data_IF_745878201572
#
_entry.id   IF_745878201572
#
_cell.length_a   1.000
_cell.length_b   1.000
_cell.length_c   1.000
_cell.angle_alpha   90.00
_cell.angle_beta   90.00
_cell.angle_gamma   90.00
#
_symmetry.space_group_name_H-M   'P 1'
#
loop_
_entity.id
_entity.type
_entity.pdbx_description
1 polymer ?
#
# COMPACT_ATOMS: atom_id res chain seq x y z
N UNK A 1 -7.36 -4.96 -3.24
CA UNK A 1 -8.77 -5.23 -2.68
C UNK A 1 -8.56 -6.59 -1.45
N UNK A 2 -8.24 -7.64 -1.94
CA UNK A 2 -8.02 -8.99 -1.52
C UNK A 2 -7.16 -9.27 -0.28
N UNK A 3 -6.27 -8.66 -0.72
CA UNK A 3 -5.34 -8.95 1.15
C UNK A 3 -6.22 -8.48 2.27
N UNK A 4 -6.50 -6.93 1.44
CA UNK A 4 -7.40 -5.83 2.96
C UNK A 4 -8.48 -7.20 2.98
N UNK A 5 -9.11 -7.71 2.54
CA UNK A 5 -10.33 -8.29 3.04
C UNK A 5 -10.00 -9.80 3.40
N UNK A 6 -8.65 -10.68 3.56
CA UNK A 6 -8.08 -11.62 3.93
C UNK A 6 -7.45 -11.37 5.81
N UNK A 7 -7.29 -9.77 5.56
CA UNK A 7 -6.56 -9.08 6.62
C UNK A 7 -8.08 -8.91 7.75
N UNK A 8 -9.07 -8.72 7.28
CA UNK A 8 -10.00 -8.21 7.72
C UNK A 8 -10.93 -9.39 8.49
N UNK A 9 -10.64 -10.56 7.12
CA UNK A 9 -11.32 -11.79 8.25
C UNK A 9 -10.51 -12.42 9.05
N UNK A 10 -9.40 -12.42 8.76
CA UNK A 10 -8.28 -12.92 10.27
C UNK A 10 -8.79 -12.21 11.54
N UNK A 11 -8.53 -10.85 11.50
CA UNK A 11 -8.75 -10.34 12.28
C UNK A 11 -10.02 -10.34 13.51
N UNK A 12 -10.88 -10.94 12.71
CA UNK A 12 -12.36 -10.82 13.01
C UNK A 12 -12.43 -12.39 13.57
N UNK A 13 -11.84 -13.19 13.41
CA UNK A 13 -11.86 -14.54 13.68
C UNK A 13 -11.18 -14.72 14.90
N UNK A 14 -10.32 -13.63 15.61
CA UNK A 14 -9.61 -13.20 16.46
C UNK A 14 -10.34 -12.42 17.01
N UNK A 15 -11.61 -11.82 16.96
CA UNK A 15 -12.54 -11.44 17.56
C UNK A 15 -12.14 -9.67 17.60
N UNK A 16 -11.46 -9.58 16.67
CA UNK A 16 -10.67 -7.75 16.87
C UNK A 16 -11.52 -7.16 16.24
N UNK A 17 -11.39 -5.67 16.38
CA UNK A 17 -12.33 -4.69 15.72
C UNK A 17 -11.73 -4.54 14.50
N UNK A 18 -12.22 -4.21 13.32
CA UNK A 18 -11.66 -3.94 12.19
C UNK A 18 -12.21 -2.36 11.58
N UNK A 19 -11.44 -1.48 10.96
CA UNK A 19 -11.88 -0.38 10.80
C UNK A 19 -11.39 -0.41 9.28
N UNK A 20 -11.63 0.82 8.44
CA UNK A 20 -11.08 1.35 6.97
C UNK A 20 -10.90 2.49 6.78
N UNK A 21 -9.66 2.91 6.35
CA UNK A 21 -9.83 4.52 5.80
C UNK A 21 -8.90 4.18 4.38
N UNK A 22 -10.26 4.63 3.00
CA UNK A 22 -9.62 4.98 2.27
C UNK A 22 -9.24 6.23 1.47
N UNK A 23 -8.29 6.95 0.94
CA UNK A 23 -7.84 7.89 0.68
C UNK A 23 -6.89 8.30 -0.77
N UNK A 24 -7.25 9.07 -1.06
CA UNK A 24 -5.91 9.90 -2.06
C UNK A 24 -5.56 11.13 -1.57
N UNK A 25 -5.57 12.00 -1.78
CA UNK A 25 -5.01 13.50 -1.34
C UNK A 25 -5.73 13.75 -0.10
N UNK A 26 -6.98 13.01 -0.26
CA UNK A 26 -7.92 13.77 0.56
C UNK A 26 -8.41 11.92 1.62
N UNK A 27 -8.78 12.30 2.53
CA UNK A 27 -9.62 11.48 3.16
C UNK A 27 -11.11 11.22 2.39
N UNK A 28 -10.86 9.89 1.67
CA UNK A 28 -12.28 9.48 0.63
C UNK A 28 -13.34 9.20 1.71
N UNK A 29 -13.02 8.02 2.58
CA UNK A 29 -13.92 6.93 3.20
C UNK A 29 -13.16 6.55 4.48
N UNK A 30 -14.54 6.93 5.33
CA UNK A 30 -14.05 5.57 6.73
C UNK A 30 -15.44 4.99 6.98
N UNK A 31 -14.70 3.78 7.53
CA UNK A 31 -15.40 3.16 8.38
C UNK A 31 -14.95 2.80 9.58
N UNK A 32 -15.38 2.92 10.70
CA UNK A 32 -14.59 3.16 11.66
C UNK A 32 -14.68 1.56 12.46
N UNK A 33 -13.85 0.95 13.34
CA UNK A 33 -13.57 0.25 13.99
C UNK A 33 -14.87 -0.62 14.67
N UNK A 34 -15.26 -1.70 14.17
CA UNK A 34 -16.13 -2.48 14.66
C UNK A 34 -15.96 -4.23 14.38
N UNK A 35 -17.11 -5.20 15.80
CA UNK A 35 -16.84 -6.64 15.34
C UNK A 35 -17.36 -7.25 14.29
N UNK A 36 -17.86 -8.29 13.97
CA UNK A 36 -18.28 -9.28 13.29
C UNK A 36 -18.21 -9.02 12.00
N UNK A 37 -18.44 -10.25 11.13
CA UNK A 37 -18.86 -10.91 9.82
C UNK A 37 -19.64 -9.32 9.27
N UNK A 38 -20.44 -8.94 9.26
CA UNK A 38 -21.72 -8.15 8.57
C UNK A 38 -20.63 -6.95 8.46
N UNK A 39 -20.44 -6.37 9.30
CA UNK A 39 -18.77 -5.29 9.30
C UNK A 39 -17.99 -5.36 8.12
N UNK A 40 -17.29 -7.04 8.31
CA UNK A 40 -16.25 -6.82 7.37
C UNK A 40 -16.60 -6.81 5.72
N UNK A 41 -17.63 -7.69 5.84
CA UNK A 41 -18.41 -7.60 4.33
C UNK A 41 -18.71 -6.13 4.08
N UNK A 42 -19.40 -5.03 5.03
CA UNK A 42 -19.74 -3.97 4.63
C UNK A 42 -18.03 -3.46 4.36
N UNK A 43 -17.26 -3.66 4.88
CA UNK A 43 -15.75 -3.02 4.35
C UNK A 43 -15.25 -3.21 3.08
N UNK A 44 -15.30 -4.54 2.78
CA UNK A 44 -15.17 -5.26 1.37
C UNK A 44 -15.85 -4.54 0.01
N UNK A 45 -17.35 -4.46 0.44
CA UNK A 45 -17.91 -3.18 -0.29
C UNK A 45 -17.71 -2.15 -0.45
N UNK A 46 -17.22 -1.33 0.63
CA UNK A 46 -17.16 -0.05 0.31
C UNK A 46 -15.76 0.33 -0.53
N UNK A 47 -14.63 -0.87 -0.13
CA UNK A 47 -13.40 -1.02 -1.72
C UNK A 47 -13.48 -1.63 -2.44
N UNK A 48 -14.69 -2.15 -3.26
CA UNK A 48 -15.17 -2.44 -4.65
C UNK A 48 -16.02 -1.12 -5.11
N UNK A 49 -16.67 -0.24 -4.11
CA UNK A 49 -17.95 0.57 -4.65
C UNK A 49 -16.81 2.07 -4.44
N UNK A 50 -15.82 2.46 -4.09
CA UNK A 50 -15.44 3.55 -4.10
C UNK A 50 -14.86 4.11 -5.42
N UNK A 51 -15.27 5.44 -5.76
CA UNK A 51 -14.84 6.26 -6.85
C UNK A 51 -14.18 7.53 -6.13
N UNK A 52 -12.90 7.36 -5.83
CA UNK A 52 -11.80 8.17 -6.22
C UNK A 52 -12.11 9.25 -6.33
N UNK A 53 -12.48 10.88 -5.55
CA UNK A 53 -12.79 12.13 -5.96
C UNK A 53 -11.38 13.01 -5.68
N UNK A 54 -10.52 12.74 -5.54
CA UNK A 54 -9.10 13.33 -5.38
C UNK A 54 -8.56 12.82 -6.49
N UNK A 55 -6.86 13.51 -7.23
CA UNK A 55 -6.43 13.31 -8.29
C UNK A 55 -5.16 12.73 -7.78
N UNK A 56 -4.43 12.94 -6.40
CA UNK A 56 -3.23 12.23 -6.05
C UNK A 56 -3.22 11.51 -4.93
N UNK A 57 -2.37 11.27 -4.57
CA UNK A 57 -1.96 10.36 -2.85
C UNK A 57 -1.23 11.21 -1.89
N UNK A 58 -1.62 11.21 -0.96
CA UNK A 58 -1.59 11.92 0.39
C UNK A 58 -1.38 10.91 1.54
N UNK A 59 -0.02 9.95 1.90
CA UNK A 59 0.07 9.26 2.97
C UNK A 59 -0.24 9.94 4.05
N UNK A 60 0.46 10.83 4.30
CA UNK A 60 0.64 11.96 5.76
C UNK A 60 -1.15 12.17 5.94
N UNK A 61 -1.77 12.86 5.07
CA UNK A 61 -2.87 13.01 5.45
C UNK A 61 -3.94 11.39 5.73
N UNK A 62 -3.58 10.44 5.40
CA UNK A 62 -4.08 9.65 6.02
C UNK A 62 -4.02 9.02 7.34
N UNK A 63 -2.19 9.17 7.46
CA UNK A 63 -1.74 8.77 8.59
C UNK A 63 -2.35 9.70 9.82
N UNK A 64 -2.33 11.12 9.61
CA UNK A 64 -2.53 11.88 10.59
C UNK A 64 -3.92 11.67 10.74
N UNK A 65 -4.74 11.92 9.99
CA UNK A 65 -6.45 10.90 10.00
C UNK A 65 -6.32 9.70 11.08
N UNK A 66 -5.79 8.80 10.92
CA UNK A 66 -5.66 7.40 11.45
C UNK A 66 -5.32 7.78 12.97
N UNK A 67 -4.21 8.58 13.24
CA UNK A 67 -3.86 8.84 14.45
C UNK A 67 -4.81 10.21 15.15
N UNK A 68 -6.02 10.38 15.01
CA UNK A 68 -7.14 11.46 15.08
C UNK A 68 -8.06 10.32 15.71
N UNK A 69 -8.21 9.39 15.06
CA UNK A 69 -9.32 8.61 14.86
C UNK A 69 -9.03 7.30 15.87
N UNK A 70 -8.21 6.68 16.16
CA UNK A 70 -7.48 5.64 17.00
C UNK A 70 -6.64 6.21 18.23
N UNK A 71 -7.58 6.00 19.30
CA UNK A 71 -7.27 6.92 20.50
C UNK A 71 -6.44 5.58 21.35
N UNK A 72 -6.26 4.20 20.90
CA UNK A 72 -5.57 2.82 21.61
C UNK A 72 -4.52 2.68 20.69
N UNK A 73 -3.89 1.99 21.63
CA UNK A 73 -2.53 1.53 20.18
C UNK A 73 -3.01 0.15 19.69
N UNK A 74 -3.09 0.01 18.03
CA UNK A 74 -4.00 -0.69 17.25
C UNK A 74 -2.49 -1.40 16.36
N UNK A 75 -3.38 -2.39 15.34
CA UNK A 75 -2.21 -2.64 14.21
C UNK A 75 -2.52 -2.11 13.08
N UNK A 76 -2.20 -0.76 12.66
CA UNK A 76 -2.45 -0.46 11.59
C UNK A 76 -1.68 -0.55 10.20
N UNK A 77 -2.41 -1.37 9.24
CA UNK A 77 -2.03 -1.43 8.03
C UNK A 77 -2.08 -0.71 6.93
N UNK A 78 -0.78 0.47 6.05
CA UNK A 78 -0.81 0.73 5.03
C UNK A 78 -0.61 -0.03 4.01
N UNK A 79 -1.33 0.15 2.79
CA UNK A 79 -1.19 -0.44 1.63
C UNK A 79 -1.47 0.73 0.61
N UNK A 80 -0.01 1.14 0.15
CA UNK A 80 -0.03 1.81 -0.73
C UNK A 80 0.88 1.26 -2.08
N UNK A 81 1.22 1.94 -3.15
CA UNK A 81 2.77 1.58 -4.06
C UNK A 81 3.61 3.22 -3.72
N UNK A 82 3.06 3.35 -2.74
CA UNK A 82 4.26 4.31 -1.80
C UNK A 82 5.11 5.54 -2.82
N UNK A 83 3.79 6.08 -3.87
CA UNK A 83 4.38 6.83 -4.87
C UNK A 83 3.73 8.92 -4.57
N UNK A 84 4.51 8.35 -3.36
CA UNK A 84 4.18 10.19 -2.91
C UNK A 84 5.45 10.72 -2.17
N UNK A 85 5.19 11.90 -1.41
CA UNK A 85 6.77 12.39 -1.01
C UNK A 85 6.01 12.84 0.93
N UNK A 86 6.88 13.15 1.12
CA UNK A 86 6.80 13.76 2.37
C UNK A 86 6.48 13.54 3.33
N UNK A 87 5.92 12.07 3.88
CA UNK A 87 5.09 11.05 4.52
C UNK A 87 5.88 10.53 5.46
N UNK A 88 7.38 10.62 5.39
CA UNK A 88 7.97 10.43 7.09
C UNK A 88 7.83 10.35 8.41
N UNK A 89 7.73 11.81 8.71
CA UNK A 89 7.11 12.65 9.64
C UNK A 89 5.74 11.85 10.42
N UNK A 90 4.87 11.65 9.27
CA UNK A 90 3.45 10.96 9.67
C UNK A 90 3.52 9.64 9.57
N UNK A 91 4.62 8.76 8.98
CA UNK A 91 4.62 7.06 9.27
C UNK A 91 5.54 7.04 10.95
N UNK A 92 6.50 8.17 10.88
CA UNK A 92 7.41 7.80 12.46
C UNK A 92 5.77 7.89 13.46
N UNK A 93 5.11 8.82 13.49
CA UNK A 93 4.18 9.81 14.27
C UNK A 93 3.23 7.93 14.44
N UNK A 94 2.78 7.36 13.48
CA UNK A 94 1.78 6.38 13.26
C UNK A 94 2.74 4.96 14.04
N UNK A 95 3.74 4.88 13.91
CA UNK A 95 4.23 3.68 13.99
C UNK A 95 5.33 4.09 15.45
N UNK A 96 5.17 4.89 16.53
CA UNK A 96 5.58 5.46 17.73
C UNK A 96 4.18 5.42 18.38
N UNK A 97 2.87 5.42 17.66
CA UNK A 97 1.02 5.51 18.40
C UNK A 97 1.03 3.95 18.21
N UNK A 98 0.98 3.35 17.12
CA UNK A 98 0.27 2.44 16.61
C UNK A 98 1.22 1.57 16.48
N UNK A 99 1.44 -0.19 15.92
CA UNK A 99 2.02 -0.85 15.29
C UNK A 99 1.51 -0.89 13.94
N UNK A 100 2.77 -0.18 13.24
CA UNK A 100 2.16 0.28 11.66
C UNK A 100 3.33 -0.77 10.36
N UNK A 101 2.30 -1.40 9.75
CA UNK A 101 2.59 -2.43 8.98
C UNK A 101 3.08 -1.94 7.48
N UNK A 102 3.75 -1.66 7.03
CA UNK A 102 3.67 -1.38 5.42
C UNK A 102 3.70 -1.93 4.33
N UNK A 103 2.53 -1.86 3.18
CA UNK A 103 2.48 -3.21 2.23
C UNK A 103 2.44 -2.33 1.41
N UNK A 104 3.74 -2.74 0.55
CA UNK A 104 4.09 -1.61 -0.48
C UNK A 104 3.40 -3.29 -1.87
N UNK A 105 2.37 -2.25 -2.43
CA UNK A 105 2.27 -3.20 -3.75
C UNK A 105 3.11 -2.63 -4.60
N UNK A 106 3.24 -3.33 -5.55
CA UNK A 106 4.38 -3.17 -6.98
C UNK A 106 3.31 -4.08 -8.26
N UNK A 107 3.29 -3.26 -8.97
CA UNK A 107 2.85 -4.07 -10.45
C UNK A 107 3.77 -4.22 -10.99
N UNK A 108 4.02 -5.60 -11.73
CA UNK A 108 5.18 -6.20 -12.74
C UNK A 108 5.82 -4.86 -13.78
N UNK A 109 5.17 -4.06 -14.14
CA UNK A 109 5.27 -3.49 -15.09
C UNK A 109 6.19 -2.00 -14.66
N UNK A 110 6.10 -2.49 -13.69
CA UNK A 110 6.93 -1.10 -12.20
C UNK A 110 8.36 -1.64 -12.24
N UNK A 111 8.74 -2.89 -12.31
CA UNK A 111 9.86 -3.99 -12.98
C UNK A 111 10.25 -4.04 -13.75
N UNK A 112 9.87 -4.38 -14.65
CA UNK A 112 9.87 -4.63 -15.99
C UNK A 112 8.91 -4.05 -17.25
N UNK A 113 9.57 -3.50 -17.92
CA UNK A 113 8.83 -3.12 -19.58
C UNK A 113 8.50 -4.09 -20.16
N UNK A 114 7.07 -5.01 -20.98
CA UNK A 114 7.68 -6.04 -21.88
C UNK A 114 7.57 -5.34 -23.04
N UNK A 115 8.40 -6.15 -23.84
CA UNK A 115 8.45 -6.34 -25.53
C UNK A 115 6.94 -6.18 -25.86
N UNK A 116 6.40 -4.91 -26.03
CA UNK A 116 4.98 -4.88 -26.62
C UNK A 116 4.91 -3.77 -27.56
N UNK A 117 6.06 -3.04 -28.43
CA UNK A 117 6.70 -2.38 -29.52
C UNK A 117 6.27 -1.19 -28.87
N UNK A 118 4.90 -0.17 -29.67
CA UNK A 118 5.12 1.42 -29.58
C UNK A 118 3.59 1.20 -28.44
N UNK A 119 4.05 1.81 -27.17
CA UNK A 119 3.52 1.62 -26.28
C UNK A 119 3.18 3.14 -26.03
N UNK A 120 1.85 3.47 -25.45
CA UNK A 120 1.18 4.79 -24.94
C UNK A 120 1.30 5.02 -23.09
N UNK A 121 1.74 5.29 -22.41
CA UNK A 121 2.25 5.25 -21.19
C UNK A 121 1.13 6.40 -20.82
N UNK A 122 0.11 6.27 -19.86
CA UNK A 122 -0.31 7.49 -19.10
C UNK A 122 -0.56 7.60 -17.82
N UNK A 123 0.08 8.42 -17.22
CA UNK A 123 0.24 9.11 -15.70
C UNK A 123 -1.31 9.44 -15.93
N UNK A 124 -2.09 8.88 -14.73
CA UNK A 124 -3.24 8.81 -14.64
C UNK A 124 -3.53 10.39 -13.34
N UNK A 125 -1.87 10.83 -12.49
CA UNK A 125 -1.98 11.84 -11.58
C UNK A 125 -2.08 13.10 -12.60
N UNK A 126 -1.00 13.22 -13.60
CA UNK A 126 -0.37 14.40 -13.81
C UNK A 126 -1.49 14.30 -15.34
N UNK A 127 -2.36 13.11 -16.24
CA UNK A 127 -2.86 13.26 -17.39
C UNK A 127 -2.13 13.23 -18.01
N UNK A 128 -0.68 13.53 -18.37
CA UNK A 128 0.10 13.06 -19.18
C UNK A 128 0.80 11.62 -20.41
N UNK A 129 0.92 11.49 -21.36
CA UNK A 129 0.85 10.82 -22.04
C UNK A 129 1.93 10.56 -22.74
N UNK A 130 2.97 9.03 -22.53
CA UNK A 130 4.48 9.83 -23.42
C UNK A 130 3.79 7.89 -24.17
N UNK A 131 4.54 8.25 -25.30
CA UNK A 131 4.87 7.44 -26.30
C UNK A 131 6.39 6.97 -26.04
N UNK A 132 6.11 5.33 -25.82
CA UNK A 132 7.36 4.21 -25.53
C UNK A 132 7.88 3.46 -26.42
N UNK A 133 8.75 3.35 -27.19
CA UNK A 133 9.13 2.06 -28.06
C UNK A 133 9.91 1.13 -26.93
N UNK A 134 9.12 0.18 -26.62
CA UNK A 134 9.08 -1.12 -26.07
C UNK A 134 10.08 -1.98 -26.67
N UNK A 135 10.19 -1.84 -27.27
CA UNK A 135 10.74 -3.12 -29.14
C UNK A 135 12.34 -2.41 -28.58
N UNK A 136 12.58 -1.21 -28.34
CA UNK A 136 14.04 -0.79 -27.98
C UNK A 136 14.88 -1.38 -26.47
N UNK A 137 15.67 -2.11 -26.94
CA UNK A 137 16.53 -3.07 -25.76
C UNK A 137 17.37 -2.30 -24.29
N UNK A 138 18.18 -0.93 -25.35
CA UNK A 138 18.44 0.00 -24.24
C UNK A 138 17.68 0.40 -23.66
N UNK A 139 16.49 1.00 -24.01
CA UNK A 139 15.41 1.44 -23.43
C UNK A 139 14.56 1.37 -22.10
N UNK A 140 14.33 -0.59 -22.48
CA UNK A 140 14.12 -1.52 -21.74
C UNK A 140 15.23 -1.74 -20.32
N UNK A 141 16.09 -1.61 -20.61
CA UNK A 141 17.48 -1.91 -19.62
C UNK A 141 17.84 -0.95 -18.72
N UNK A 142 17.81 0.40 -19.21
CA UNK A 142 17.72 1.53 -18.35
C UNK A 142 16.52 1.86 -18.10
N UNK A 143 14.91 1.84 -18.46
CA UNK A 143 14.21 2.48 -17.71
C UNK A 143 14.17 0.96 -16.30
N UNK A 144 14.13 0.12 -16.49
CA UNK A 144 14.19 -1.44 -15.10
C UNK A 144 15.54 -1.14 -14.20
N UNK A 145 16.43 -0.93 -14.72
CA UNK A 145 17.50 0.13 -13.68
C UNK A 145 16.81 1.11 -12.80
N UNK A 146 16.39 2.13 -13.74
CA UNK A 146 15.89 3.34 -12.71
C UNK A 146 14.78 2.71 -11.91
N UNK A 147 13.54 1.96 -11.99
CA UNK A 147 12.80 1.61 -11.44
C UNK A 147 13.72 0.55 -10.35
N UNK A 148 14.21 -0.58 -10.61
CA UNK A 148 14.92 -1.27 -9.62
C UNK A 148 15.66 -0.07 -8.60
N UNK A 149 16.34 0.75 -9.11
CA UNK A 149 16.76 1.97 -8.43
C UNK A 149 16.39 2.68 -7.28
N UNK A 150 14.56 2.86 -7.69
CA UNK A 150 13.48 3.71 -6.56
C UNK A 150 13.12 2.45 -5.82
N UNK A 151 13.26 0.91 -6.13
CA UNK A 151 12.66 0.06 -5.12
C UNK A 151 13.68 -0.16 -4.35
N UNK A 152 14.75 -0.24 -4.65
CA UNK A 152 16.22 -0.29 -3.40
C UNK A 152 16.41 0.78 -2.83
N UNK A 153 16.08 1.78 -3.01
CA UNK A 153 16.00 3.24 -2.38
C UNK A 153 15.02 3.18 -1.09
N UNK A 154 14.11 2.69 -1.49
CA UNK A 154 12.66 3.12 -0.90
C UNK A 154 12.84 1.95 0.29
N UNK A 155 13.25 0.35 0.06
CA UNK A 155 13.33 -0.62 0.66
C UNK A 155 14.18 -0.58 1.64
N UNK A 156 15.75 -0.01 1.21
CA UNK A 156 16.55 0.79 2.28
C UNK A 156 16.10 1.95 3.34
N UNK A 157 15.02 2.57 2.62
CA UNK A 157 14.80 4.07 3.53
C UNK A 157 13.86 3.28 4.62
N UNK A 158 12.87 2.38 4.36
CA UNK A 158 12.21 1.71 5.04
C UNK A 158 13.05 1.09 6.14
N UNK A 159 13.47 0.50 6.17
CA UNK A 159 15.00 -0.05 6.89
C UNK A 159 15.41 1.05 7.70
N UNK A 160 15.71 2.31 7.11
CA UNK A 160 16.64 3.40 8.07
C UNK A 160 15.55 3.56 8.85
N UNK A 161 14.31 3.85 8.53
CA UNK A 161 12.88 4.19 9.47
C UNK A 161 12.34 3.47 10.74
N UNK A 162 12.60 1.98 10.44
CA UNK A 162 13.13 1.16 11.43
C UNK A 162 11.54 0.76 11.29
N UNK A 163 11.05 0.64 10.15
CA UNK A 163 9.45 0.00 9.73
C UNK A 163 9.43 -1.26 9.29
N UNK A 164 8.35 -1.95 9.66
CA UNK A 164 7.91 -3.14 8.77
C UNK A 164 7.29 -2.66 7.58
N UNK A 165 8.07 -3.77 6.43
CA UNK A 165 7.37 -3.22 5.43
C UNK A 165 7.29 -4.71 4.44
N UNK A 166 6.08 -4.95 3.82
CA UNK A 166 6.33 -6.26 3.50
C UNK A 166 5.63 -6.09 1.83
N UNK A 167 6.62 -6.24 0.77
CA UNK A 167 6.79 -5.87 -0.85
C UNK A 167 5.43 -7.31 -1.10
N UNK A 168 4.50 -6.65 -1.91
CA UNK A 168 3.27 -7.47 -2.29
C UNK A 168 3.77 -6.83 -4.12
N UNK A 169 3.67 -8.26 -4.82
CA UNK A 169 3.31 -8.36 -6.18
C UNK A 169 2.20 -8.57 -6.44
N UNK A 170 1.53 -7.82 -7.68
CA UNK A 170 0.37 -7.74 -8.23
C UNK A 170 -0.54 -8.83 -8.94
N UNK A 171 1.17 -9.68 -9.69
CA UNK A 171 0.59 -10.79 -10.05
C UNK A 171 1.20 -12.50 -9.37
N UNK A 172 1.38 -12.18 -8.15
CA UNK A 172 2.19 -13.01 -7.66
C UNK A 172 1.24 -13.31 -5.85
N UNK A 173 1.54 -14.54 -5.94
CA UNK A 173 0.70 -14.73 -4.35
C UNK A 173 1.10 -13.84 -3.25
N UNK A 174 0.70 -13.10 -2.68
CA UNK A 174 0.78 -12.12 -1.18
C UNK A 174 0.67 -13.09 -0.25
N UNK A 175 0.26 -14.62 -0.46
CA UNK A 175 -0.01 -15.30 1.45
C UNK A 175 0.97 -15.73 1.53
N UNK A 176 2.43 -15.98 0.62
CA UNK A 176 4.06 -16.11 1.27
C UNK A 176 4.36 -14.83 1.96
N UNK A 177 4.59 -14.01 1.24
CA UNK A 177 4.88 -12.48 1.72
C UNK A 177 4.63 -12.49 3.25
N UNK A 178 3.43 -12.34 3.33
CA UNK A 178 2.50 -12.43 4.77
C UNK A 178 2.34 -13.37 5.96
N UNK A 179 2.55 -14.42 5.18
CA UNK A 179 3.11 -15.52 6.87
C UNK A 179 4.66 -15.32 6.87
N UNK A 180 5.32 -15.08 6.10
CA UNK A 180 6.65 -14.81 6.30
C UNK A 180 6.67 -14.06 7.46
N UNK A 181 6.20 -12.75 7.05
CA UNK A 181 5.95 -11.74 8.17
C UNK A 181 5.61 -11.84 9.84
N UNK A 182 4.28 -12.37 9.35
CA UNK A 182 3.71 -12.87 10.66
C UNK A 182 4.69 -13.65 11.55
N UNK A 183 5.13 -14.72 11.22
CA UNK A 183 5.53 -15.96 11.51
C UNK A 183 7.14 -15.42 11.79
N UNK A 184 8.41 -13.99 11.45
CA UNK A 184 8.92 -13.37 11.89
C UNK A 184 8.77 -12.61 13.18
N UNK A 185 7.63 -12.28 13.15
CA UNK A 185 6.98 -11.26 14.15
C UNK A 185 6.87 -12.42 15.97
N UNK A 186 5.89 -13.34 15.48
CA UNK A 186 5.85 -14.52 16.42
C UNK A 186 7.47 -15.27 17.17
N UNK A 187 8.26 -14.93 16.07
CA UNK A 187 9.54 -15.29 17.04
C UNK A 187 10.49 -14.11 17.56
N UNK A 188 9.63 -13.03 17.78
CA UNK A 188 10.58 -11.70 18.57
C UNK A 188 9.43 -11.67 19.78
N UNK A 189 8.79 -12.43 20.32
CA UNK A 189 7.86 -12.42 20.82
C UNK A 189 7.79 -14.18 21.65
#
# INVERSE_FOLDING_TARGET
IEICAVLAFSAIQNGDKVGLVLFSDVVEKVVPPKKGKKHVLRIIRELYTIKATGKGTSISTAMNYVNRLLNRRSIVVLASDFQDTEYDTALKITNQKHDLVNLSIRHPFEEELPDLGLLSLYNAETNEQVMVDSSNKRLRAHLQSKLKEKHDAFDKHMVKLQMDNIVVHTDKSYIRPLMSFFQRRLSRY
#
